data_IF_236507291602
#
_entry.id   IF_236507291602
#
_cell.length_a   1.000
_cell.length_b   1.000
_cell.length_c   1.000
_cell.angle_alpha   90.00
_cell.angle_beta   90.00
_cell.angle_gamma   90.00
#
_symmetry.space_group_name_H-M   'P 1'
#
loop_
_entity.id
_entity.type
_entity.pdbx_description
1 polymer ?
#
# COMPACT_ATOMS: atom_id res chain seq x y z
N UNK A 1 16.21 -17.22 -7.14
CA UNK A 1 15.67 -16.18 -7.82
C UNK A 1 15.42 -15.41 -6.52
N UNK A 2 15.22 -13.84 -6.53
CA UNK A 2 14.88 -13.18 -5.18
C UNK A 2 13.88 -13.15 -5.76
N UNK A 3 12.10 -12.43 -4.21
CA UNK A 3 11.61 -11.92 -4.49
C UNK A 3 11.77 -10.58 -3.44
N UNK A 4 11.10 -9.99 -4.31
CA UNK A 4 10.80 -8.33 -2.81
C UNK A 4 9.50 -7.96 -2.36
N UNK A 5 8.96 -7.93 -1.18
CA UNK A 5 7.58 -8.02 -0.64
C UNK A 5 7.66 -6.78 0.13
N UNK A 6 6.92 -6.26 0.15
CA UNK A 6 6.54 -4.76 1.03
C UNK A 6 5.46 -5.23 2.35
N UNK A 7 5.70 -4.82 3.41
CA UNK A 7 4.82 -5.49 3.97
C UNK A 7 4.69 -6.56 4.41
N UNK A 8 5.68 -7.35 4.79
CA UNK A 8 5.58 -9.13 4.60
C UNK A 8 5.80 -9.35 6.15
N UNK A 9 5.83 -8.63 7.01
CA UNK A 9 5.58 -8.86 8.82
C UNK A 9 3.78 -8.53 9.03
N UNK A 10 3.00 -8.22 8.15
CA UNK A 10 1.62 -8.79 8.17
C UNK A 10 1.16 -9.75 7.81
N UNK A 11 -0.29 -9.76 7.47
CA UNK A 11 -1.01 -11.22 7.66
C UNK A 11 -1.06 -11.77 5.86
N UNK A 12 -1.44 -10.97 5.18
CA UNK A 12 -1.22 -11.20 3.67
C UNK A 12 0.31 -11.49 2.99
N UNK A 13 1.00 -10.55 4.20
CA UNK A 13 2.96 -10.66 3.73
C UNK A 13 3.09 -11.75 4.09
N UNK A 14 3.26 -12.27 5.60
CA UNK A 14 4.16 -13.07 5.94
C UNK A 14 3.48 -15.01 5.14
N UNK A 15 2.15 -14.89 5.02
CA UNK A 15 1.72 -15.97 4.23
C UNK A 15 2.36 -16.23 2.57
N UNK A 16 2.42 -14.97 2.03
CA UNK A 16 3.60 -14.68 0.49
C UNK A 16 4.57 -15.24 0.87
N UNK A 17 5.28 -14.19 2.00
CA UNK A 17 6.67 -14.99 2.29
C UNK A 17 6.99 -16.24 2.55
N UNK A 18 5.82 -16.82 3.47
CA UNK A 18 6.26 -18.82 4.40
C UNK A 18 6.10 -19.41 2.27
N UNK A 19 4.88 -18.93 1.56
CA UNK A 19 4.75 -19.63 0.63
C UNK A 19 5.97 -19.74 -0.58
N UNK A 20 6.62 -18.39 -0.75
CA UNK A 20 7.45 -18.31 -1.66
C UNK A 20 8.48 -18.48 -1.18
N UNK A 21 8.93 -19.34 0.04
CA UNK A 21 10.35 -19.47 0.72
C UNK A 21 9.91 -21.39 0.42
N UNK A 22 9.08 -21.76 1.64
CA UNK A 22 8.79 -23.20 1.16
C UNK A 22 8.69 -24.03 0.25
N UNK A 23 7.54 -22.98 -0.54
CA UNK A 23 6.87 -23.97 -1.65
C UNK A 23 7.80 -23.86 -3.17
N UNK A 24 8.48 -22.83 -3.13
CA UNK A 24 9.02 -22.08 -4.30
C UNK A 24 10.52 -22.17 -4.23
N UNK A 25 11.18 -22.24 -2.79
CA UNK A 25 12.53 -21.76 -2.71
C UNK A 25 13.12 -20.56 -3.12
N UNK A 26 12.14 -19.52 -3.10
CA UNK A 26 12.71 -18.59 -3.32
C UNK A 26 13.42 -17.32 -2.25
N UNK A 27 14.42 -16.84 -2.55
CA UNK A 27 15.01 -15.92 -1.61
C UNK A 27 14.07 -15.03 -1.43
N UNK A 28 13.76 -14.52 -0.26
CA UNK A 28 13.13 -13.11 0.33
C UNK A 28 13.62 -12.13 0.41
N UNK A 29 13.41 -10.85 -0.06
CA UNK A 29 13.53 -9.41 1.15
C UNK A 29 12.46 -9.00 1.21
N UNK A 30 12.32 -8.91 2.44
CA UNK A 30 11.22 -8.20 3.17
C UNK A 30 11.50 -6.53 3.53
N UNK A 31 10.84 -5.91 3.17
CA UNK A 31 10.42 -4.50 3.83
C UNK A 31 9.43 -4.35 4.06
N UNK A 32 9.76 -4.03 5.32
CA UNK A 32 8.20 -3.86 6.23
C UNK A 32 8.69 -2.77 7.63
N UNK A 33 7.44 -1.74 7.31
CA UNK A 33 7.91 -0.90 8.65
C UNK A 33 7.65 -1.45 9.96
N UNK A 34 7.07 -2.76 10.24
CA UNK A 34 6.76 -3.22 11.71
C UNK A 34 5.45 -2.00 12.37
N UNK A 35 4.90 -1.77 11.80
CA UNK A 35 3.87 -1.51 12.37
C UNK A 35 2.60 -1.78 13.19
N UNK A 36 1.88 -1.38 13.80
CA UNK A 36 0.96 -2.42 14.93
C UNK A 36 0.22 -3.48 14.15
N UNK A 37 0.24 -3.56 12.66
CA UNK A 37 -0.56 -4.51 11.51
C UNK A 37 0.61 -5.57 11.43
N UNK A 38 2.10 -5.20 11.79
CA UNK A 38 2.84 -5.78 11.48
C UNK A 38 3.44 -6.77 12.49
N UNK A 39 4.06 -7.99 12.61
CA UNK A 39 4.73 -8.48 13.90
C UNK A 39 5.53 -9.07 13.52
N UNK A 40 6.93 -9.33 13.70
CA UNK A 40 8.24 -9.92 13.96
C UNK A 40 7.86 -11.63 13.53
N UNK A 41 7.06 -11.80 14.69
CA UNK A 41 6.45 -13.07 15.41
C UNK A 41 5.74 -13.69 14.46
N UNK A 42 4.72 -12.89 13.26
CA UNK A 42 4.09 -13.65 12.16
C UNK A 42 5.54 -14.57 10.40
N UNK A 43 6.82 -14.14 11.20
CA UNK A 43 7.93 -14.35 10.36
C UNK A 43 8.51 -15.50 11.67
N UNK A 44 8.45 -15.58 12.90
CA UNK A 44 9.59 -16.35 13.27
C UNK A 44 10.06 -18.19 12.91
N UNK A 45 8.68 -18.28 12.01
CA UNK A 45 9.63 -19.94 11.81
C UNK A 45 10.32 -19.75 10.20
N UNK A 46 10.23 -18.82 9.91
CA UNK A 46 11.39 -18.07 8.75
C UNK A 46 12.58 -17.12 8.68
N UNK A 47 12.95 -16.29 9.85
CA UNK A 47 13.33 -15.47 10.32
C UNK A 47 14.89 -15.64 10.33
N UNK A 48 14.82 -16.83 10.89
CA UNK A 48 16.85 -17.15 11.15
C UNK A 48 17.18 -17.73 9.56
N UNK A 49 16.17 -17.87 8.27
CA UNK A 49 16.82 -18.64 7.19
C UNK A 49 17.76 -17.41 6.78
N UNK A 50 18.58 -18.37 6.12
CA UNK A 50 19.67 -17.95 5.38
C UNK A 50 18.89 -16.86 3.97
N UNK A 51 18.07 -17.95 3.47
CA UNK A 51 17.24 -16.97 2.55
C UNK A 51 15.90 -15.93 2.69
N UNK A 52 16.00 -15.37 4.32
CA UNK A 52 15.09 -14.48 4.45
C UNK A 52 16.08 -13.25 4.79
N UNK A 53 15.49 -12.14 4.64
CA UNK A 53 16.07 -11.01 4.70
C UNK A 53 15.03 -9.96 5.39
N UNK A 54 15.16 -9.63 6.25
CA UNK A 54 14.26 -8.22 6.68
C UNK A 54 15.02 -6.79 6.77
N UNK A 55 13.81 -5.73 6.16
CA UNK A 55 14.71 -4.54 6.07
C UNK A 55 13.84 -3.63 6.54
N UNK A 56 13.92 -3.19 7.88
CA UNK A 56 12.93 -2.38 8.29
C UNK A 56 12.62 -1.06 7.70
N UNK A 57 11.65 -0.79 6.60
CA UNK A 57 11.87 0.46 6.06
C UNK A 57 10.23 0.58 5.11
N UNK A 58 10.10 2.01 4.88
CA UNK A 58 9.24 2.18 4.15
C UNK A 58 9.60 3.05 2.46
N UNK A 59 8.44 3.97 1.77
CA UNK A 59 9.25 4.39 -0.02
C UNK A 59 8.79 5.17 -0.14
N UNK A 60 7.31 5.85 0.40
CA UNK A 60 6.71 7.25 -0.71
C UNK A 60 5.92 8.39 0.89
N UNK A 61 6.19 9.78 0.31
CA UNK A 61 5.88 10.16 1.41
C UNK A 61 4.69 10.89 0.65
N UNK A 62 3.68 11.41 0.90
CA UNK A 62 2.40 12.44 0.47
C UNK A 62 1.33 12.44 1.92
N UNK A 63 1.19 13.68 1.85
CA UNK A 63 0.02 13.78 2.95
C UNK A 63 -1.45 13.24 2.60
N UNK A 64 -2.19 13.12 3.53
CA UNK A 64 -3.33 12.69 2.80
C UNK A 64 -4.64 13.41 1.59
N UNK A 65 -4.22 14.50 2.41
CA UNK A 65 -4.75 15.83 1.21
C UNK A 65 -4.27 16.14 0.20
N UNK A 66 -3.46 15.81 0.06
CA UNK A 66 -2.60 15.97 -1.71
C UNK A 66 -2.79 14.61 -2.70
N UNK A 67 -3.01 13.21 -1.79
CA UNK A 67 -3.60 12.49 -2.50
C UNK A 67 -5.34 12.49 -2.97
N UNK A 68 -6.03 13.08 -1.94
CA UNK A 68 -7.32 13.37 -2.34
C UNK A 68 -7.31 14.61 -3.32
N UNK A 69 -6.53 15.21 -2.94
CA UNK A 69 -6.55 16.69 -4.33
C UNK A 69 -6.20 16.00 -5.04
N UNK A 70 -5.41 15.27 -5.36
CA UNK A 70 -4.96 14.58 -6.59
C UNK A 70 -6.19 13.64 -7.55
N UNK A 71 -6.65 13.13 -6.92
CA UNK A 71 -7.92 12.17 -7.24
C UNK A 71 -8.84 13.19 -7.42
N UNK A 72 -9.26 14.09 -6.77
CA UNK A 72 -10.28 15.26 -7.49
C UNK A 72 -9.92 15.57 -8.64
N UNK A 73 -8.64 16.87 -9.00
CA UNK A 73 -8.24 17.20 -9.73
C UNK A 73 -8.44 16.08 -11.56
N UNK A 74 -8.15 14.53 -11.41
CA UNK A 74 -7.77 13.39 -11.94
C UNK A 74 -9.30 13.41 -12.42
N UNK A 75 -10.52 13.26 -11.32
CA UNK A 75 -11.57 13.12 -12.19
C UNK A 75 -12.23 13.93 -12.70
N UNK A 76 -12.11 15.70 -12.34
CA UNK A 76 -12.32 16.78 -12.68
C UNK A 76 -12.16 16.71 -14.33
N UNK A 77 -11.05 16.37 -14.57
CA UNK A 77 -9.98 16.20 -15.98
C UNK A 77 -10.76 15.54 -16.77
N UNK A 78 -11.74 14.14 -16.65
CA UNK A 78 -11.93 13.48 -17.36
C UNK A 78 -13.82 13.39 -17.04
N UNK A 79 -14.34 13.74 -15.98
CA UNK A 79 -16.16 14.03 -15.95
C UNK A 79 -16.45 15.26 -15.30
N UNK A 80 -15.87 16.21 -16.05
CA UNK A 80 -15.80 17.93 -15.67
C UNK A 80 -17.59 18.29 -15.41
N UNK A 81 -18.66 17.13 -16.15
CA UNK A 81 -20.10 17.65 -15.99
C UNK A 81 -20.42 16.89 -14.49
N UNK A 82 -19.60 16.24 -13.71
CA UNK A 82 -20.10 15.94 -12.51
C UNK A 82 -19.85 17.22 -11.17
N UNK A 83 -19.33 18.20 -11.80
CA UNK A 83 -19.02 19.52 -10.95
C UNK A 83 -17.21 19.61 -10.42
N UNK A 84 -17.40 20.09 -9.33
CA UNK A 84 -15.68 20.14 -8.79
C UNK A 84 -15.99 19.09 -7.71
N UNK A 85 -14.77 18.21 -8.09
CA UNK A 85 -14.79 16.45 -7.32
C UNK A 85 -14.02 17.04 -5.54
N UNK A 86 -13.42 18.20 -5.58
CA UNK A 86 -13.21 18.76 -4.05
C UNK A 86 -14.17 19.34 -3.20
N UNK A 87 -15.33 19.42 -4.21
CA UNK A 87 -17.10 19.70 -3.03
C UNK A 87 -16.96 18.70 -2.09
N UNK A 88 -16.71 17.08 -2.81
CA UNK A 88 -16.93 16.20 -1.83
C UNK A 88 -15.77 15.40 -0.80
N UNK A 89 -15.18 17.02 -0.72
CA UNK A 89 -14.19 16.73 0.86
C UNK A 89 -14.55 16.87 1.51
N UNK A 90 -15.09 16.05 2.90
CA UNK A 90 -15.52 16.26 4.13
C UNK A 90 -14.32 15.90 5.23
N UNK A 91 -14.01 16.66 6.07
CA UNK A 91 -12.84 16.63 7.13
C UNK A 91 -13.72 16.28 8.38
N UNK A 92 -13.31 14.80 8.33
CA UNK A 92 -14.13 13.96 9.66
C UNK A 92 -12.78 14.10 11.12
N UNK A 93 -13.58 13.92 12.74
CA UNK A 93 -12.61 13.65 13.46
C UNK A 93 -11.46 12.82 13.42
N UNK A 94 -10.83 12.90 13.60
CA UNK A 94 -9.00 11.91 13.49
C UNK A 94 -9.31 10.30 14.23
N UNK A 95 -9.20 9.78 13.83
CA UNK A 95 -8.54 8.12 14.05
C UNK A 95 -7.52 8.43 15.76
N UNK A 96 -8.50 7.60 16.43
CA UNK A 96 -7.38 7.64 17.61
C UNK A 96 -5.96 7.02 17.28
N UNK A 97 -4.63 7.45 17.81
CA UNK A 97 -3.44 7.23 17.04
C UNK A 97 -2.77 7.16 15.62
N UNK A 98 -3.86 7.90 15.10
CA UNK A 98 -3.21 8.44 13.73
C UNK A 98 -2.46 9.00 13.68
N UNK A 99 -1.39 7.99 13.23
CA UNK A 99 0.42 8.71 12.73
C UNK A 99 0.56 9.57 11.61
N UNK A 100 1.72 10.75 12.05
CA UNK A 100 1.20 11.95 11.94
C UNK A 100 2.26 11.82 10.13
N UNK A 101 3.11 11.04 9.83
CA UNK A 101 4.35 10.90 9.41
C UNK A 101 4.51 9.72 8.77
N UNK A 102 4.85 9.29 7.60
CA UNK A 102 5.75 8.10 7.32
C UNK A 102 6.72 8.50 6.47
N UNK A 103 8.10 8.26 6.42
CA UNK A 103 8.83 8.73 5.53
C UNK A 103 9.99 7.68 5.79
N UNK A 104 10.67 7.11 4.38
CA UNK A 104 11.89 6.84 4.44
C UNK A 104 12.87 7.00 3.51
N UNK A 105 14.04 6.50 3.62
CA UNK A 105 15.33 6.33 2.95
C UNK A 105 15.46 4.86 2.02
N UNK A 106 14.98 4.72 0.54
CA UNK A 106 15.72 3.90 0.01
C UNK A 106 17.01 3.74 -0.37
N UNK A 107 17.94 4.54 0.42
CA UNK A 107 19.59 4.80 -0.14
C UNK A 107 19.97 3.09 0.04
N UNK A 108 19.92 2.52 0.80
CA UNK A 108 20.55 0.98 0.72
C UNK A 108 20.32 0.08 -0.35
N UNK A 109 19.04 0.21 -0.39
CA UNK A 109 18.63 -0.76 -1.85
C UNK A 109 19.06 -0.58 -3.16
N UNK A 110 18.85 0.61 -3.59
CA UNK A 110 19.26 1.87 -4.07
C UNK A 110 21.04 1.30 -4.71
N UNK A 111 21.73 1.51 -3.66
CA UNK A 111 23.39 0.94 -3.27
C UNK A 111 23.61 -0.27 -3.80
N UNK A 112 22.82 -1.27 -3.04
CA UNK A 112 23.15 -2.20 -2.69
C UNK A 112 22.78 -2.99 -4.01
N UNK A 113 21.55 -2.80 -4.30
CA UNK A 113 20.91 -4.00 -5.38
C UNK A 113 20.56 -2.89 -6.68
N UNK A 114 20.74 -1.79 -7.06
CA UNK A 114 20.81 -1.24 -8.26
C UNK A 114 19.33 -0.74 -8.33
N UNK A 115 18.60 -1.05 -7.16
CA UNK A 115 17.05 -1.10 -7.62
C UNK A 115 16.20 0.81 -7.47
N UNK A 116 15.47 0.85 -8.51
CA UNK A 116 14.86 2.53 -8.36
C UNK A 116 13.88 2.44 -8.59
N UNK A 117 12.97 2.85 -8.10
CA UNK A 117 11.00 3.24 -8.71
C UNK A 117 11.05 3.09 -9.67
N UNK A 118 9.95 2.41 -10.38
CA UNK A 118 10.02 2.78 -12.08
C UNK A 118 8.65 3.46 -12.33
N UNK A 119 8.22 3.81 -11.57
CA UNK A 119 6.59 4.78 -11.33
C UNK A 119 7.11 6.02 -9.97
N UNK A 120 6.98 7.03 -10.71
CA UNK A 120 6.62 8.14 -9.39
C UNK A 120 4.83 8.30 -8.74
N UNK A 121 4.38 9.24 -7.99
CA UNK A 121 3.28 8.82 -7.38
C UNK A 121 2.70 9.06 -8.43
N UNK A 122 2.22 10.27 -8.97
CA UNK A 122 1.63 10.94 -10.18
C UNK A 122 1.68 9.76 -11.48
N UNK A 123 2.17 8.97 -11.73
CA UNK A 123 2.33 8.11 -12.99
C UNK A 123 1.57 6.87 -12.27
N UNK A 124 2.13 6.06 -11.15
CA UNK A 124 1.30 5.23 -10.46
C UNK A 124 0.04 5.25 -10.28
N UNK A 125 -0.48 6.78 -9.61
CA UNK A 125 -1.86 7.41 -9.50
C UNK A 125 -2.94 7.72 -10.56
N UNK A 126 -2.29 7.94 -11.71
CA UNK A 126 -2.98 8.02 -12.79
C UNK A 126 -3.52 6.75 -13.29
N UNK A 127 -2.43 5.79 -13.56
CA UNK A 127 -2.87 4.29 -14.08
C UNK A 127 -3.43 3.60 -12.79
N UNK A 128 -3.75 3.92 -11.85
CA UNK A 128 -4.47 2.79 -10.45
C UNK A 128 -5.86 3.80 -11.11
N UNK A 129 -5.80 4.83 -11.11
CA UNK A 129 -7.29 5.52 -10.98
C UNK A 129 -7.87 5.22 -12.15
N UNK A 130 -7.27 4.93 -13.38
CA UNK A 130 -7.66 4.56 -14.99
C UNK A 130 -7.81 2.87 -14.94
N UNK A 131 -7.29 2.31 -14.31
CA UNK A 131 -7.62 0.91 -13.50
C UNK A 131 -9.09 0.76 -13.21
N UNK A 132 -9.32 1.83 -11.92
CA UNK A 132 -10.55 1.45 -11.09
C UNK A 132 -11.86 2.24 -12.32
N UNK A 133 -11.99 2.93 -12.85
CA UNK A 133 -12.79 2.99 -14.29
C UNK A 133 -12.95 1.89 -15.24
N UNK A 134 -11.85 1.29 -15.41
CA UNK A 134 -11.95 0.61 -16.32
C UNK A 134 -12.97 -0.86 -16.15
N UNK A 135 -12.73 -1.21 -14.40
CA UNK A 135 -12.85 -1.88 -13.51
C UNK A 135 -14.07 -2.38 -12.73
N UNK A 136 -14.63 -2.01 -13.43
CA UNK A 136 -16.00 -1.27 -12.49
C UNK A 136 -16.74 -2.45 -12.06
N UNK A 137 -17.11 -3.79 -13.13
CA UNK A 137 -17.81 -4.68 -12.37
C UNK A 137 -16.66 -5.67 -11.43
N UNK A 138 -15.37 -5.49 -11.47
CA UNK A 138 -14.80 -6.13 -10.34
C UNK A 138 -14.96 -5.42 -8.98
N UNK A 139 -14.90 -4.06 -8.94
CA UNK A 139 -15.03 -3.63 -7.41
C UNK A 139 -16.59 -3.89 -6.87
N UNK A 140 -17.58 -2.96 -7.81
CA UNK A 140 -18.84 -3.24 -7.43
C UNK A 140 -19.21 -4.84 -6.82
N UNK A 141 -18.63 -5.90 -8.01
CA UNK A 141 -19.23 -6.87 -7.19
C UNK A 141 -18.10 -7.50 -5.42
N UNK A 142 -17.02 -6.67 -5.13
CA UNK A 142 -16.70 -6.94 -3.85
C UNK A 142 -17.22 -5.99 -2.88
N UNK A 143 -18.06 -4.57 -3.51
CA UNK A 143 -18.85 -3.78 -2.69
C UNK A 143 -20.34 -4.84 -2.39
N UNK A 144 -20.85 -5.27 -3.25
CA UNK A 144 -22.01 -5.74 -3.19
C UNK A 144 -22.50 -6.59 -2.20
N UNK A 145 -21.50 -7.42 -1.59
CA UNK A 145 -21.35 -8.55 -0.38
C UNK A 145 -20.98 -7.99 0.48
N UNK A 146 -20.52 -6.63 1.09
CA UNK A 146 -19.59 -6.85 2.33
C UNK A 146 -19.75 -5.41 2.89
N UNK A 147 -20.07 -4.37 2.05
CA UNK A 147 -19.83 -2.69 2.63
C UNK A 147 -21.16 -2.39 2.16
N UNK A 148 -22.20 -1.85 3.50
CA UNK A 148 -23.19 -1.11 2.91
C UNK A 148 -23.15 0.39 2.93
N UNK A 149 -21.82 0.67 2.67
CA UNK A 149 -21.38 1.93 2.59
C UNK A 149 -21.11 3.00 4.09
N UNK A 150 -21.83 2.61 4.87
CA UNK A 150 -21.79 2.87 6.18
C UNK A 150 -20.03 3.21 7.23
N UNK A 151 -19.68 4.94 7.16
CA UNK A 151 -18.57 4.64 8.07
C UNK A 151 -17.92 3.68 9.46
N UNK A 152 -17.12 2.77 9.67
CA UNK A 152 -16.49 2.19 10.57
C UNK A 152 -15.90 2.75 11.39
N UNK A 153 -16.16 3.02 12.84
CA UNK A 153 -15.38 3.25 14.03
C UNK A 153 -15.59 4.09 14.27
N UNK A 154 -16.94 4.67 14.21
CA UNK A 154 -17.95 6.15 14.94
C UNK A 154 -18.06 5.84 16.85
N UNK A 155 -17.44 5.11 16.82
CA UNK A 155 -17.30 5.14 18.68
C UNK A 155 -16.24 5.93 19.56
#
# INVERSE_FOLDING_TARGET
>A
MKLLVTGGAGFIGSATIRHAMRDRGLSVVNVDKLTYAATPEALEDCADSPNYTLVQADIAEKTNIEVVRFICAWMDDRYPEAGAHEDLIEFVTDRPGHDLRYAIDPTRIRDELGWAPRETFETGMDRTLAWFMDNEPWWRAIRAGRYDGKRLGSK
#
